data_IF_132670643190
#
_entry.id   IF_132670643190
#
_cell.length_a   1.000
_cell.length_b   1.000
_cell.length_c   1.000
_cell.angle_alpha   90.00
_cell.angle_beta   90.00
_cell.angle_gamma   90.00
#
_symmetry.space_group_name_H-M   'P 1'
#
loop_
_entity.id
_entity.type
_entity.pdbx_description
1 polymer ?
#
# COMPACT_ATOMS: atom_id res chain seq x y z
N UNK A 1 -15.02 -3.79 21.94
CA UNK A 1 -15.81 -5.17 22.10
C UNK A 1 -14.98 -6.17 22.67
N UNK A 2 -14.70 -6.88 23.01
CA UNK A 2 -13.73 -7.88 22.80
C UNK A 2 -13.19 -8.61 21.62
N UNK A 3 -12.04 -9.40 21.25
CA UNK A 3 -11.42 -8.99 20.05
C UNK A 3 -10.72 -7.60 19.36
N UNK A 4 -11.75 -6.37 20.19
CA UNK A 4 -11.37 -5.30 19.02
C UNK A 4 -9.55 -4.74 19.85
N UNK A 5 -9.16 -4.45 18.70
CA UNK A 5 -8.10 -3.91 19.15
C UNK A 5 -7.96 -2.59 19.60
N UNK A 6 -6.64 -2.11 20.62
CA UNK A 6 -6.85 -0.72 21.11
C UNK A 6 -5.58 -0.21 20.74
N UNK A 7 -5.36 0.94 20.83
CA UNK A 7 -3.76 1.60 20.71
C UNK A 7 -4.04 2.47 21.98
N UNK A 8 -3.07 2.66 22.92
CA UNK A 8 -2.65 3.02 24.23
C UNK A 8 -1.43 4.55 23.94
N UNK A 9 -2.19 5.90 23.79
CA UNK A 9 -1.15 6.82 24.02
C UNK A 9 -0.46 6.88 22.23
N UNK A 10 -0.74 5.83 21.20
CA UNK A 10 -0.08 5.68 19.70
C UNK A 10 0.50 4.90 20.20
N UNK A 11 1.47 4.64 20.68
CA UNK A 11 2.39 3.87 21.27
C UNK A 11 2.78 2.12 20.98
N UNK A 12 1.42 1.64 21.65
CA UNK A 12 1.39 0.40 21.93
C UNK A 12 -0.20 -0.29 21.62
N UNK A 13 -0.21 -0.89 20.92
CA UNK A 13 -1.64 -1.77 20.24
C UNK A 13 -1.80 -3.08 20.92
N UNK A 14 -3.09 -3.52 21.45
CA UNK A 14 -3.12 -4.79 22.50
C UNK A 14 -4.79 -5.19 21.52
N UNK A 15 -4.58 -6.73 22.05
CA UNK A 15 -6.11 -7.06 21.61
C UNK A 15 -6.87 -7.06 22.76
N UNK A 16 -7.66 -6.80 22.92
CA UNK A 16 -9.01 -6.62 24.27
C UNK A 16 -9.57 -7.64 24.33
N UNK A 17 -9.42 -8.70 25.89
CA UNK A 17 -10.03 -9.89 26.11
C UNK A 17 -11.07 -9.82 26.65
N UNK A 18 -10.80 -8.93 27.96
CA UNK A 18 -12.05 -9.22 28.68
C UNK A 18 -12.16 -7.53 28.73
N UNK A 19 -13.69 -7.36 28.78
CA UNK A 19 -14.30 -6.00 29.32
C UNK A 19 -15.07 -6.03 30.96
N UNK A 20 -14.62 -5.49 31.37
CA UNK A 20 -15.19 -5.42 32.64
C UNK A 20 -15.85 -3.56 33.13
N UNK A 21 -16.75 -3.31 33.49
CA UNK A 21 -17.13 -2.13 33.80
C UNK A 21 -16.05 -0.54 33.87
N UNK A 22 -15.03 -1.24 34.69
CA UNK A 22 -13.93 0.10 35.12
C UNK A 22 -12.29 -0.52 34.42
N UNK A 23 -12.79 -1.59 33.72
CA UNK A 23 -11.23 -2.29 33.40
C UNK A 23 -11.45 -2.40 31.89
N UNK A 24 -10.42 -2.93 31.27
CA UNK A 24 -10.16 -3.78 29.81
C UNK A 24 -8.51 -4.63 30.63
N UNK A 25 -8.95 -5.90 29.90
CA UNK A 25 -7.84 -6.79 29.98
C UNK A 25 -7.47 -7.08 28.69
N UNK A 26 -6.16 -7.63 28.74
CA UNK A 26 -5.26 -7.96 27.73
C UNK A 26 -4.96 -9.04 27.52
N UNK A 27 -4.24 -10.00 26.65
CA UNK A 27 -3.85 -11.31 26.70
C UNK A 27 -2.60 -11.32 27.34
N UNK A 28 -1.87 -12.43 28.27
CA UNK A 28 -0.68 -12.82 28.08
C UNK A 28 0.51 -12.08 27.42
N UNK A 29 1.17 -11.55 27.80
CA UNK A 29 2.64 -11.14 27.19
C UNK A 29 2.76 -9.39 26.77
N UNK A 30 3.90 -9.37 26.97
CA UNK A 30 4.83 -7.92 27.09
C UNK A 30 3.38 -6.60 27.25
N UNK A 31 3.03 -6.95 28.39
CA UNK A 31 2.14 -5.69 29.50
C UNK A 31 3.41 -4.81 29.85
N UNK A 32 3.25 -3.42 29.81
CA UNK A 32 3.92 -2.68 30.15
C UNK A 32 2.95 -1.89 31.32
N UNK A 33 3.14 -2.60 32.40
CA UNK A 33 2.53 -1.77 33.59
C UNK A 33 3.39 -0.54 33.74
N UNK A 34 2.47 0.26 34.34
CA UNK A 34 2.76 1.52 34.93
C UNK A 34 3.30 2.59 33.90
N UNK A 35 3.91 1.80 32.53
CA UNK A 35 4.64 3.16 31.50
C UNK A 35 3.11 4.02 31.20
N UNK A 36 2.02 4.08 31.07
CA UNK A 36 0.99 5.02 30.80
C UNK A 36 0.28 5.89 31.87
N UNK A 37 0.56 6.87 32.13
CA UNK A 37 0.28 7.94 33.20
C UNK A 37 -1.56 7.97 33.15
N UNK A 38 -1.98 8.16 33.92
CA UNK A 38 -3.16 8.84 34.06
C UNK A 38 -3.62 9.59 32.90
N UNK A 39 -4.82 9.51 32.25
CA UNK A 39 -5.08 10.32 31.47
C UNK A 39 -5.08 10.25 30.07
N UNK A 40 -3.88 8.92 29.90
CA UNK A 40 -3.72 8.55 28.71
C UNK A 40 -4.37 8.52 27.56
N UNK A 41 -4.48 8.57 26.32
CA UNK A 41 -5.72 8.27 25.58
C UNK A 41 -5.78 7.10 24.91
N UNK A 42 -6.59 6.34 25.04
CA UNK A 42 -6.80 5.15 24.00
C UNK A 42 -8.06 5.16 23.03
N UNK A 43 -7.66 4.53 21.86
CA UNK A 43 -7.72 4.91 20.58
C UNK A 43 -8.54 3.40 20.27
N UNK A 44 -9.36 3.02 19.84
CA UNK A 44 -10.31 2.17 19.12
C UNK A 44 -9.36 1.89 17.96
N UNK A 45 -8.79 0.94 17.48
CA UNK A 45 -8.21 0.40 16.40
C UNK A 45 -9.02 -0.49 15.30
N UNK A 46 -9.67 0.24 14.12
CA UNK A 46 -10.24 -0.64 13.29
C UNK A 46 -9.04 -1.24 11.92
N UNK A 47 -9.13 -2.57 11.63
CA UNK A 47 -8.25 -3.07 10.89
C UNK A 47 -9.22 -2.90 9.67
N UNK A 48 -8.76 -1.92 8.69
CA UNK A 48 -9.20 -1.40 7.36
C UNK A 48 -8.48 -2.34 6.28
N UNK A 49 -9.53 -3.61 5.56
CA UNK A 49 -8.58 -4.32 4.79
C UNK A 49 -9.12 -3.64 2.97
N UNK A 50 -8.07 -3.34 2.47
CA UNK A 50 -8.41 -3.12 0.93
C UNK A 50 -7.76 -4.07 0.24
N UNK A 51 -8.35 -4.72 -1.14
CA UNK A 51 -7.81 -5.89 -1.95
C UNK A 51 -8.31 -5.37 -3.10
N UNK A 52 -7.29 -5.50 -4.05
CA UNK A 52 -7.87 -6.16 -5.75
C UNK A 52 -9.00 -7.37 -5.64
N UNK A 53 -9.70 -7.52 -6.19
CA UNK A 53 -10.26 -9.11 -5.97
C UNK A 53 -10.64 -9.14 -7.69
N UNK A 54 -10.30 -10.45 -8.23
CA UNK A 54 -10.25 -10.54 -9.75
C UNK A 54 -11.49 -11.65 -10.05
N UNK A 55 -12.36 -10.85 -10.72
CA UNK A 55 -13.70 -11.46 -11.31
C UNK A 55 -14.28 -12.60 -10.65
N UNK A 56 -14.91 -11.99 -9.58
CA UNK A 56 -16.37 -13.21 -9.18
C UNK A 56 -17.57 -12.25 -9.25
N UNK A 57 -18.63 -12.66 -10.32
CA UNK A 57 -19.43 -12.23 -10.00
C UNK A 57 -20.58 -11.88 -8.53
N UNK A 58 -20.08 -12.70 -7.91
CA UNK A 58 -20.59 -12.46 -6.46
C UNK A 58 -19.92 -11.60 -5.71
N UNK A 59 -19.33 -11.00 -5.91
CA UNK A 59 -18.23 -9.48 -5.38
C UNK A 59 -17.62 -8.39 -6.13
N UNK A 60 -17.58 -8.49 -7.09
CA UNK A 60 -17.67 -7.31 -8.35
C UNK A 60 -19.00 -7.64 -9.01
N UNK A 61 -19.45 -6.14 -9.28
CA UNK A 61 -21.27 -6.02 -10.19
C UNK A 61 -20.94 -6.15 -11.65
N UNK A 62 -19.56 -6.65 -12.09
CA UNK A 62 -19.38 -6.79 -13.59
C UNK A 62 -18.24 -7.63 -13.39
N UNK A 63 -17.83 -8.38 -14.88
CA UNK A 63 -16.52 -9.17 -15.21
C UNK A 63 -15.53 -8.64 -14.96
N UNK A 64 -15.04 -8.08 -14.46
CA UNK A 64 -13.80 -6.91 -14.31
C UNK A 64 -13.66 -6.94 -13.08
N UNK A 65 -12.26 -6.60 -12.70
CA UNK A 65 -11.38 -6.64 -11.20
C UNK A 65 -12.05 -5.51 -10.51
N UNK A 66 -12.54 -5.59 -9.25
CA UNK A 66 -12.63 -4.77 -8.58
C UNK A 66 -11.96 -4.19 -7.33
N UNK A 67 -11.65 -3.23 -6.81
CA UNK A 67 -11.45 -2.77 -5.24
C UNK A 67 -12.53 -2.95 -4.40
N UNK A 68 -12.28 -3.83 -3.07
CA UNK A 68 -13.44 -4.21 -2.10
C UNK A 68 -11.93 -3.61 -0.71
N UNK A 69 -13.41 -3.23 -0.06
CA UNK A 69 -12.98 -2.61 1.43
C UNK A 69 -13.36 -3.62 2.19
N UNK A 70 -13.07 -4.56 3.30
CA UNK A 70 -13.73 -5.20 4.02
C UNK A 70 -14.72 -6.60 3.33
N UNK A 71 -14.16 -6.85 2.38
CA UNK A 71 -14.90 -7.51 1.58
C UNK A 71 -15.65 -7.07 0.70
N UNK A 72 -16.60 -5.77 1.01
CA UNK A 72 -17.26 -5.07 0.54
C UNK A 72 -16.73 -4.35 -0.75
N UNK A 73 -17.36 -4.08 -2.00
CA UNK A 73 -17.11 -3.45 -3.17
C UNK A 73 -17.44 -2.08 -3.17
N UNK A 74 -16.55 -1.31 -3.41
CA UNK A 74 -16.40 -0.06 -4.05
C UNK A 74 -16.06 0.53 -4.90
N UNK A 75 -15.53 -0.12 -6.09
CA UNK A 75 -15.31 0.36 -7.87
C UNK A 75 -14.76 -0.79 -8.13
N UNK A 76 -15.49 -0.95 -9.75
CA UNK A 76 -15.34 -1.82 -10.38
C UNK A 76 -13.56 -1.56 -11.59
N UNK A 77 -13.59 -2.60 -12.58
CA UNK A 77 -12.42 -1.74 -13.06
C UNK A 77 -11.14 -1.26 -12.64
N UNK A 78 -10.67 -1.96 -11.05
CA UNK A 78 -9.56 -1.86 -11.23
C UNK A 78 -8.61 -3.12 -10.96
N UNK A 79 -7.66 -2.80 -11.62
CA UNK A 79 -6.60 -3.84 -12.20
C UNK A 79 -5.91 -4.20 -10.70
N UNK A 80 -5.07 -3.60 -10.45
CA UNK A 80 -4.24 -3.40 -9.50
C UNK A 80 -4.03 -2.39 -8.04
N UNK A 81 -3.29 -2.23 -7.14
CA UNK A 81 -3.23 -1.75 -5.80
C UNK A 81 -2.46 -1.82 -5.46
N UNK A 82 -1.31 -0.72 -5.45
CA UNK A 82 0.22 -0.73 -5.13
C UNK A 82 0.42 0.23 -3.68
N UNK A 83 0.89 -0.39 -2.55
CA UNK A 83 1.20 0.84 -1.58
C UNK A 83 2.77 0.82 -1.60
N UNK A 84 3.33 1.85 -1.35
CA UNK A 84 5.25 2.05 -1.42
C UNK A 84 4.96 3.20 -0.72
N UNK A 85 6.48 2.61 0.52
CA UNK A 85 6.98 3.26 1.58
C UNK A 85 8.53 4.46 1.02
N UNK A 86 8.31 5.19 0.93
CA UNK A 86 9.82 6.20 1.41
C UNK A 86 10.34 6.62 2.94
N UNK A 87 11.41 6.32 3.21
CA UNK A 87 11.72 6.00 4.51
C UNK A 87 13.33 7.06 4.53
N UNK A 88 13.23 7.65 5.71
CA UNK A 88 14.30 7.75 5.79
C UNK A 88 15.40 7.38 7.28
N UNK A 89 16.66 7.09 7.25
CA UNK A 89 17.39 6.04 7.65
C UNK A 89 16.90 4.89 7.53
N UNK A 90 16.84 4.20 6.55
CA UNK A 90 16.08 2.81 6.07
C UNK A 90 17.10 2.17 5.03
N UNK A 91 18.08 3.13 4.33
CA UNK A 91 19.29 2.77 3.66
C UNK A 91 20.70 1.73 3.87
N UNK A 92 21.00 1.00 3.35
CA UNK A 92 22.26 -0.14 3.54
C UNK A 92 23.29 1.01 2.91
N UNK A 93 22.73 1.09 1.90
CA UNK A 93 23.93 1.54 1.06
C UNK A 93 24.57 3.13 1.01
N UNK A 94 26.08 2.89 1.55
CA UNK A 94 26.80 4.47 1.47
C UNK A 94 26.34 5.16 0.36
N UNK A 95 25.61 6.69 0.32
CA UNK A 95 26.17 7.39 1.02
C UNK A 95 25.40 7.47 2.33
N UNK A 96 24.15 7.50 2.09
CA UNK A 96 22.89 7.42 2.82
C UNK A 96 23.02 6.39 4.42
N UNK A 97 22.87 7.28 5.09
CA UNK A 97 22.76 7.19 6.55
C UNK A 97 21.86 6.24 6.78
N UNK A 98 21.99 5.51 7.58
CA UNK A 98 21.35 4.34 8.61
C UNK A 98 20.58 4.56 9.55
N UNK A 99 20.75 6.21 10.06
CA UNK A 99 20.15 6.86 10.84
C UNK A 99 19.21 8.11 10.39
N UNK A 100 18.05 8.33 10.78
CA UNK A 100 17.12 9.60 10.14
C UNK A 100 18.33 10.95 10.48
N UNK A 101 18.36 11.32 9.45
CA UNK A 101 18.69 13.21 8.96
C UNK A 101 17.78 14.16 8.79
N UNK A 102 16.38 13.66 8.65
CA UNK A 102 15.40 14.35 7.95
C UNK A 102 14.90 14.18 6.61
N UNK A 103 15.72 13.52 6.03
CA UNK A 103 15.91 13.60 4.54
C UNK A 103 15.30 12.12 4.09
N UNK A 104 14.34 12.19 2.93
CA UNK A 104 14.22 10.75 2.65
C UNK A 104 15.16 10.02 1.81
N UNK A 105 15.60 8.84 2.29
CA UNK A 105 16.71 8.15 1.47
C UNK A 105 16.84 7.75 -0.16
N UNK A 106 17.65 7.86 -0.21
CA UNK A 106 17.84 7.48 -2.06
C UNK A 106 18.19 5.67 -2.10
N UNK A 107 16.74 4.89 -2.69
CA UNK A 107 16.76 3.76 -2.46
C UNK A 107 17.71 3.07 -4.22
N UNK A 108 17.55 3.96 -5.02
CA UNK A 108 17.88 3.36 -6.16
C UNK A 108 19.24 3.99 -6.43
N UNK A 109 19.74 4.70 -5.92
CA UNK A 109 20.80 5.31 -6.11
C UNK A 109 21.00 6.41 -7.25
N UNK A 110 19.88 7.15 -7.67
CA UNK A 110 19.72 7.67 -8.48
C UNK A 110 20.63 9.45 -8.01
N UNK A 111 21.12 9.89 -9.07
CA UNK A 111 21.86 11.10 -8.26
C UNK A 111 21.69 12.38 -9.56
N UNK A 112 22.00 13.09 -9.67
CA UNK A 112 21.68 14.68 -10.37
C UNK A 112 23.19 15.72 -9.83
N UNK A 113 24.17 15.26 -10.51
CA UNK A 113 25.13 16.38 -10.55
C UNK A 113 26.00 15.64 -9.29
N UNK A 114 26.17 14.97 -8.75
CA UNK A 114 26.28 14.54 -7.94
C UNK A 114 25.67 13.95 -6.51
N UNK A 115 24.28 15.13 -6.25
CA UNK A 115 23.63 14.68 -5.39
C UNK A 115 22.63 13.61 -5.64
N UNK A 116 21.87 13.14 -4.31
CA UNK A 116 21.04 12.11 -3.97
C UNK A 116 19.69 13.17 -4.84
N UNK A 117 19.08 12.13 -5.93
CA UNK A 117 17.51 12.74 -6.04
C UNK A 117 16.76 11.95 -6.06
N UNK A 118 15.50 12.45 -5.18
CA UNK A 118 14.72 11.72 -4.75
C UNK A 118 13.52 11.51 -5.70
N UNK A 119 12.93 10.28 -6.36
CA UNK A 119 12.79 9.80 -7.62
C UNK A 119 11.34 8.86 -6.94
N UNK A 120 10.70 8.05 -8.23
CA UNK A 120 10.00 6.96 -7.91
C UNK A 120 10.41 5.83 -7.79
N UNK A 121 11.74 5.57 -8.03
CA UNK A 121 12.73 4.49 -7.41
C UNK A 121 13.11 4.22 -5.92
N UNK A 122 12.50 5.38 -5.02
CA UNK A 122 13.30 5.57 -3.94
C UNK A 122 11.40 4.68 -3.16
N UNK A 123 10.70 4.75 -3.82
CA UNK A 123 9.49 4.16 -3.44
C UNK A 123 9.99 2.27 -3.17
N UNK A 124 9.50 2.09 -2.08
CA UNK A 124 10.12 0.37 -2.20
C UNK A 124 8.29 -0.18 -1.23
N UNK A 125 8.13 -0.98 -2.23
CA UNK A 125 6.54 -1.56 -2.12
C UNK A 125 7.01 -2.69 -1.74
N UNK A 126 8.02 -4.16 -2.56
CA UNK A 126 8.35 -5.56 -1.81
C UNK A 126 8.92 -5.23 -0.89
N UNK A 127 9.29 -4.86 0.21
CA UNK A 127 10.64 -4.93 1.07
C UNK A 127 9.46 -5.47 2.32
N UNK A 128 10.16 -5.66 3.45
CA UNK A 128 9.75 -6.60 4.79
C UNK A 128 9.99 -5.33 5.52
N UNK A 129 8.74 -4.32 6.01
CA UNK A 129 8.91 -3.46 6.61
C UNK A 129 8.70 -3.26 8.12
N UNK A 130 9.39 -4.64 8.83
CA UNK A 130 9.67 -5.41 9.97
C UNK A 130 11.15 -5.72 10.38
N UNK A 131 11.99 -5.26 9.91
CA UNK A 131 13.06 -6.15 9.66
C UNK A 131 13.78 -5.18 9.26
N UNK A 132 14.72 -4.55 10.52
CA UNK A 132 15.99 -3.83 10.05
C UNK A 132 16.58 -3.69 8.88
N UNK A 133 17.03 -2.64 7.70
CA UNK A 133 16.99 -1.48 8.90
C UNK A 133 15.39 -0.85 8.46
N UNK A 134 14.46 -1.50 7.85
CA UNK A 134 13.17 -1.08 6.72
C UNK A 134 12.40 -1.09 8.28
N UNK A 135 12.10 -0.31 9.14
CA UNK A 135 11.11 -0.36 10.24
C UNK A 135 9.84 0.88 10.17
N UNK A 136 8.70 0.57 10.58
CA UNK A 136 7.76 1.62 10.17
C UNK A 136 7.65 3.01 10.53
N UNK A 137 8.58 3.28 11.64
CA UNK A 137 8.67 4.42 12.28
C UNK A 137 9.83 5.27 11.47
N UNK A 138 10.53 4.46 10.62
CA UNK A 138 11.59 5.39 9.43
C UNK A 138 10.33 6.10 8.01
N UNK A 139 9.60 5.34 8.24
CA UNK A 139 8.23 5.73 6.93
C UNK A 139 8.27 7.12 6.80
N UNK A 140 8.33 7.76 6.24
CA UNK A 140 8.24 9.53 5.77
C UNK A 140 6.67 9.47 4.54
N UNK A 141 7.03 9.08 3.81
CA UNK A 141 6.41 9.03 2.37
C UNK A 141 5.46 7.35 2.44
N UNK A 142 4.43 7.71 2.15
CA UNK A 142 3.39 6.67 1.42
C UNK A 142 3.07 6.87 -0.08
N UNK A 143 3.24 6.24 -0.99
CA UNK A 143 2.64 6.48 -2.22
C UNK A 143 1.24 5.07 -1.89
N UNK A 144 0.24 5.58 -2.93
CA UNK A 144 -0.73 4.59 -3.37
C UNK A 144 -1.01 5.02 -4.76
N UNK A 145 -0.81 3.85 -5.54
CA UNK A 145 -0.90 3.59 -6.55
C UNK A 145 -2.22 2.36 -7.14
N UNK A 146 -3.32 3.35 -8.38
CA UNK A 146 -4.23 2.06 -8.48
C UNK A 146 -4.13 2.21 -10.33
N UNK A 147 -4.21 0.92 -10.83
CA UNK A 147 -4.27 0.97 -12.35
C UNK A 147 -5.68 0.84 -12.53
N UNK A 148 -6.25 1.42 -13.43
CA UNK A 148 -7.85 1.22 -13.83
C UNK A 148 -7.95 1.00 -14.87
N UNK A 149 -8.75 0.31 -15.34
CA UNK A 149 -9.88 0.47 -16.69
C UNK A 149 -11.36 0.64 -16.93
N UNK A 150 -11.66 0.68 -17.90
CA UNK A 150 -13.08 0.45 -18.51
C UNK A 150 -13.66 -0.52 -18.18
N UNK A 151 -15.15 -1.09 -17.58
CA UNK A 151 -15.39 -2.15 -17.47
C UNK A 151 -15.82 -3.51 -18.79
N UNK A 152 -15.95 -2.25 -19.71
CA UNK A 152 -16.18 -2.73 -21.38
C UNK A 152 -14.81 -2.65 -21.99
N UNK A 153 -14.30 -3.56 -22.99
CA UNK A 153 -13.43 -3.45 -23.71
C UNK A 153 -13.48 -2.00 -24.95
N UNK A 154 -12.34 -1.63 -25.42
CA UNK A 154 -12.55 -0.67 -25.84
C UNK A 154 -12.43 -0.85 -27.48
N UNK A 155 -13.71 -0.81 -28.02
CA UNK A 155 -13.94 -1.33 -29.76
C UNK A 155 -13.24 -0.94 -30.55
N UNK A 156 -12.02 -0.13 -29.80
CA UNK A 156 -11.01 0.24 -30.98
C UNK A 156 -11.04 0.89 -32.04
N UNK A 157 -11.40 2.15 -32.37
CA UNK A 157 -11.48 2.81 -33.68
C UNK A 157 -10.36 3.05 -34.35
N UNK A 158 -9.16 1.62 -34.60
CA UNK A 158 -8.44 2.41 -35.59
C UNK A 158 -9.16 1.96 -37.16
N UNK A 159 -9.37 2.38 -38.47
CA UNK A 159 -9.77 2.18 -39.25
C UNK A 159 -9.50 1.04 -40.07
N UNK A 160 -8.72 0.00 -39.39
CA UNK A 160 -8.32 -1.65 -39.59
C UNK A 160 -9.21 -2.38 -39.15
N UNK A 161 -9.90 -1.89 -37.83
CA UNK A 161 -10.30 -2.85 -36.96
C UNK A 161 -9.85 -3.54 -36.14
N UNK A 162 -8.15 -2.87 -35.70
CA UNK A 162 -7.31 -3.07 -34.71
C UNK A 162 -7.61 -2.67 -33.43
N UNK A 163 -7.83 -3.35 -32.84
CA UNK A 163 -8.26 -3.14 -30.92
C UNK A 163 -7.19 -3.15 -30.10
N UNK A 164 -5.79 -3.02 -30.58
CA UNK A 164 -4.85 -2.55 -29.85
C UNK A 164 -4.68 -1.49 -29.51
N UNK A 165 -5.50 -0.78 -28.20
CA UNK A 165 -5.17 0.60 -27.79
C UNK A 165 -4.15 0.89 -26.55
N UNK A 166 -3.28 0.10 -26.61
CA UNK A 166 -2.21 -0.02 -25.42
C UNK A 166 -1.02 -0.68 -26.04
N UNK A 167 -0.07 0.20 -26.99
CA UNK A 167 0.99 -0.49 -27.52
C UNK A 167 2.48 -0.38 -26.70
N UNK A 168 2.35 0.42 -25.76
CA UNK A 168 3.50 -0.21 -25.00
C UNK A 168 3.91 -0.81 -23.73
N UNK A 169 3.13 -1.85 -23.63
CA UNK A 169 2.85 -3.40 -23.07
C UNK A 169 2.48 -2.87 -21.60
N UNK A 170 2.60 -3.59 -20.72
CA UNK A 170 2.13 -3.25 -19.34
C UNK A 170 2.60 -2.30 -18.45
N UNK A 171 1.30 -2.16 -18.00
CA UNK A 171 1.54 -0.76 -17.16
C UNK A 171 1.97 -1.14 -15.58
N UNK A 172 3.20 -1.07 -15.42
CA UNK A 172 4.57 -1.15 -14.15
C UNK A 172 3.99 -0.15 -13.31
N UNK A 173 3.70 -0.36 -12.30
CA UNK A 173 3.46 0.45 -10.63
C UNK A 173 4.08 -0.20 -9.63
N UNK A 174 4.92 1.00 -9.18
CA UNK A 174 5.85 0.48 -8.18
C UNK A 174 7.01 -0.05 -8.54
N UNK A 175 7.13 -1.74 -8.28
CA UNK A 175 7.90 -3.10 -8.61
C UNK A 175 7.29 -4.08 -9.02
N UNK A 176 5.76 -3.68 -9.16
CA UNK A 176 4.67 -4.86 -9.89
C UNK A 176 4.57 -4.96 -11.12
N UNK A 177 5.45 -5.75 -12.04
CA UNK A 177 4.83 -5.83 -13.17
C UNK A 177 3.73 -6.97 -13.89
N UNK A 178 2.63 -6.50 -14.01
CA UNK A 178 1.64 -7.34 -14.60
C UNK A 178 1.77 -8.99 -15.68
N UNK A 179 3.26 -8.61 -16.21
CA UNK A 179 3.68 -9.91 -17.17
C UNK A 179 4.08 -10.63 -16.41
N UNK A 180 3.93 -10.39 -15.18
CA UNK A 180 4.75 -11.76 -14.26
C UNK A 180 3.16 -12.40 -14.01
N UNK A 181 2.13 -12.15 -14.03
CA UNK A 181 1.77 -12.13 -13.15
C UNK A 181 0.71 -13.61 -13.93
N UNK A 182 0.25 -14.92 -13.23
CA UNK A 182 -0.29 -15.77 -13.32
C UNK A 182 -2.01 -15.35 -14.63
N UNK A 183 -1.70 -16.01 -15.74
CA UNK A 183 -2.57 -15.85 -16.53
C UNK A 183 -2.45 -14.19 -17.33
N UNK A 184 -1.97 -13.54 -17.10
CA UNK A 184 -1.40 -12.26 -18.14
C UNK A 184 -1.51 -13.13 -19.78
N UNK A 185 -2.20 -11.82 -20.25
CA UNK A 185 -2.21 -12.12 -21.79
C UNK A 185 -1.92 -10.58 -22.02
N UNK A 186 -0.83 -10.65 -23.14
CA UNK A 186 -0.78 -9.41 -23.69
C UNK A 186 -1.71 -8.96 -24.62
N UNK A 187 -1.93 -9.96 -25.52
CA UNK A 187 -3.33 -9.88 -26.80
C UNK A 187 -4.26 -8.77 -25.93
N UNK A 188 -4.99 -9.73 -24.78
CA UNK A 188 -6.31 -9.34 -24.22
C UNK A 188 -5.66 -7.99 -23.42
N UNK A 189 -4.96 -7.62 -22.47
CA UNK A 189 -4.43 -6.96 -22.07
C UNK A 189 -4.08 -5.69 -22.81
N UNK A 190 -3.37 -5.53 -24.25
CA UNK A 190 -3.92 -4.44 -24.98
C UNK A 190 -4.72 -3.74 -25.51
N UNK A 191 -5.73 -4.68 -25.29
CA UNK A 191 -7.03 -4.43 -26.12
C UNK A 191 -8.29 -3.47 -25.10
N UNK A 192 -7.63 -3.29 -23.96
CA UNK A 192 -7.79 -1.70 -22.51
C UNK A 192 -6.88 -0.79 -22.77
N UNK A 193 -7.60 0.46 -22.24
CA UNK A 193 -7.21 1.48 -21.92
C UNK A 193 -6.98 1.37 -20.46
N UNK A 194 -5.83 1.73 -19.84
CA UNK A 194 -5.34 1.69 -18.43
C UNK A 194 -4.80 3.16 -18.10
N UNK A 195 -5.51 3.63 -16.93
CA UNK A 195 -4.66 4.69 -16.33
C UNK A 195 -4.18 4.52 -14.62
N UNK A 196 -3.41 4.85 -14.57
CA UNK A 196 -2.53 5.08 -13.47
C UNK A 196 -2.87 6.28 -12.48
N UNK A 197 -3.30 6.03 -11.43
CA UNK A 197 -3.55 6.79 -10.29
C UNK A 197 -2.69 6.77 -9.36
N UNK A 198 -2.21 7.92 -8.95
CA UNK A 198 -0.64 8.01 -8.54
C UNK A 198 -1.12 8.94 -7.09
N UNK A 199 -0.93 8.64 -5.94
CA UNK A 199 -1.33 9.71 -4.66
C UNK A 199 -0.07 9.24 -3.80
N UNK A 200 0.62 10.58 -3.70
CA UNK A 200 2.08 10.51 -2.36
C UNK A 200 1.39 11.12 -1.37
N UNK A 201 1.11 10.79 0.05
CA UNK A 201 0.92 11.24 1.48
C UNK A 201 2.13 11.40 2.27
N UNK A 202 2.08 11.96 3.34
CA UNK A 202 2.82 12.04 4.45
C UNK A 202 2.20 11.73 5.32
N UNK A 203 2.43 10.27 6.36
CA UNK A 203 1.77 9.87 7.04
C UNK A 203 2.01 11.00 8.69
N UNK A 204 1.24 11.42 9.04
CA UNK A 204 1.17 12.65 10.15
C UNK A 204 1.12 11.09 11.57
N UNK A 205 2.10 11.32 12.48
CA UNK A 205 2.38 10.72 13.69
C UNK A 205 2.73 8.98 12.91
N UNK A 206 3.13 8.49 12.28
CA UNK A 206 4.32 7.59 12.33
C UNK A 206 5.17 7.52 13.47
#
# INVERSE_FOLDING_TARGET
AVGSTISIGGAVSKQVKVVNPTSLEFGTGNFVDGQFPAGTPVYLMECVRYQVVSNTPATCGSNTPCLVRNNVPLVDGVEDLQIAYACDGCNQAAPNPLYPDGMVDDQDGSNSGGFPTFTQGDFVSNGSWAITPRTPDKIRLAQVSLVVRPTKADDGLDEKGSRAVNTTGPVIVGDHDPSADTGYNAGTYMQQRRRVVVRTIQPRNL
#
